data_IF_238496761746
#
_entry.id   IF_238496761746
#
_cell.length_a   1.000
_cell.length_b   1.000
_cell.length_c   1.000
_cell.angle_alpha   90.00
_cell.angle_beta   90.00
_cell.angle_gamma   90.00
#
_symmetry.space_group_name_H-M   'P 1'
#
loop_
_entity.id
_entity.type
_entity.pdbx_description
1 polymer ?
#
# COMPACT_ATOMS: atom_id res chain seq x y z
N UNK A 1 -20.47 -4.14 7.03
CA UNK A 1 -20.26 -3.13 6.21
C UNK A 1 -20.17 -3.19 4.92
N UNK A 2 -20.38 -2.77 4.01
CA UNK A 2 -19.40 -2.76 2.49
C UNK A 2 -18.83 -1.59 2.46
N UNK A 3 -17.33 -1.73 2.04
CA UNK A 3 -16.40 -1.01 2.18
C UNK A 3 -16.45 -0.10 0.71
N UNK A 4 -16.78 0.58 0.78
CA UNK A 4 -16.13 1.24 -0.34
C UNK A 4 -15.02 1.70 -0.66
N UNK A 5 -14.53 1.57 -1.84
CA UNK A 5 -12.70 2.11 -2.23
C UNK A 5 -13.31 3.01 -3.32
N UNK A 6 -12.21 3.55 -3.80
CA UNK A 6 -11.52 4.19 -4.94
C UNK A 6 -10.70 3.46 -5.53
N UNK A 7 -10.38 3.94 -7.21
CA UNK A 7 -9.46 3.57 -7.65
C UNK A 7 -9.05 4.18 -9.11
N UNK A 8 -8.29 4.39 -9.66
CA UNK A 8 -7.75 4.77 -11.36
C UNK A 8 -8.09 3.65 -12.12
N UNK A 9 -8.79 4.27 -13.30
CA UNK A 9 -8.62 3.82 -14.49
C UNK A 9 -8.00 4.79 -15.38
N UNK A 10 -6.92 4.32 -16.60
CA UNK A 10 -6.51 4.72 -17.56
C UNK A 10 -6.96 4.57 -18.40
N UNK A 11 -7.74 4.95 -19.77
CA UNK A 11 -7.70 4.28 -21.33
C UNK A 11 -6.84 4.82 -21.65
N UNK A 12 -6.16 4.10 -22.89
CA UNK A 12 -4.47 4.43 -22.57
C UNK A 12 -5.00 4.73 -24.54
N UNK A 13 -3.80 5.16 -25.15
CA UNK A 13 -3.82 6.07 -26.39
C UNK A 13 -4.97 4.69 -27.86
N UNK A 14 -4.35 3.59 -27.26
CA UNK A 14 -4.96 2.34 -28.28
C UNK A 14 -6.66 2.22 -28.04
N UNK A 15 -6.84 2.64 -26.72
CA UNK A 15 -8.03 2.61 -25.88
C UNK A 15 -8.82 3.66 -26.56
N UNK A 16 -8.36 5.05 -26.56
CA UNK A 16 -9.29 6.24 -27.11
C UNK A 16 -9.18 5.89 -28.73
N UNK A 17 -8.40 5.68 -29.30
CA UNK A 17 -8.41 5.13 -30.81
C UNK A 17 -9.88 4.19 -31.25
N UNK A 18 -9.63 3.35 -30.21
CA UNK A 18 -10.88 2.22 -30.46
C UNK A 18 -12.52 2.75 -29.79
N UNK A 19 -12.40 4.02 -28.99
CA UNK A 19 -13.31 4.91 -28.34
C UNK A 19 -14.00 3.69 -27.62
N UNK A 20 -13.48 2.98 -26.87
CA UNK A 20 -13.37 1.85 -25.84
C UNK A 20 -13.78 2.03 -24.37
N UNK A 21 -13.98 3.87 -24.10
CA UNK A 21 -14.57 4.66 -23.43
C UNK A 21 -16.00 4.68 -23.53
N UNK A 22 -16.78 4.36 -24.59
CA UNK A 22 -18.21 4.21 -24.64
C UNK A 22 -18.88 3.09 -23.82
N UNK A 23 -18.19 1.81 -24.11
CA UNK A 23 -18.19 0.76 -23.72
C UNK A 23 -17.47 0.13 -21.97
N UNK A 24 -16.81 1.17 -21.56
CA UNK A 24 -16.28 1.31 -20.41
C UNK A 24 -17.29 2.16 -19.56
N UNK A 25 -17.88 2.59 -19.63
CA UNK A 25 -18.91 3.54 -19.13
C UNK A 25 -20.27 2.90 -18.62
N UNK A 26 -20.23 2.17 -19.95
CA UNK A 26 -21.62 1.29 -19.84
C UNK A 26 -21.75 0.08 -19.39
N UNK A 27 -20.47 0.01 -18.72
CA UNK A 27 -20.29 -1.61 -18.01
C UNK A 27 -19.82 -0.67 -16.51
N UNK A 28 -19.88 0.37 -16.29
CA UNK A 28 -19.67 0.55 -14.73
C UNK A 28 -20.63 0.48 -14.08
N UNK A 29 -21.64 0.69 -14.09
CA UNK A 29 -23.38 0.56 -13.67
C UNK A 29 -23.60 -1.35 -13.16
N UNK A 30 -22.96 -2.46 -14.00
CA UNK A 30 -22.90 -3.37 -13.81
C UNK A 30 -21.62 -4.27 -13.16
N UNK A 31 -20.43 -3.18 -12.93
CA UNK A 31 -19.73 -3.80 -11.88
C UNK A 31 -19.49 -2.85 -10.74
N UNK A 32 -20.81 -1.80 -10.16
CA UNK A 32 -21.06 -1.69 -9.02
C UNK A 32 -20.27 -0.12 -8.92
N UNK A 33 -19.42 0.44 -10.21
CA UNK A 33 -18.59 1.71 -10.09
C UNK A 33 -19.13 3.10 -10.29
N UNK A 34 -18.79 3.71 -9.87
CA UNK A 34 -19.45 5.13 -9.84
C UNK A 34 -18.02 6.13 -10.56
N UNK A 35 -18.48 6.70 -11.78
CA UNK A 35 -17.36 7.86 -11.66
C UNK A 35 -17.00 9.04 -10.58
N UNK A 36 -16.08 9.34 -10.00
CA UNK A 36 -16.36 10.65 -9.25
C UNK A 36 -15.44 11.69 -10.18
N UNK A 37 -14.88 12.06 -10.79
CA UNK A 37 -14.05 12.74 -11.66
C UNK A 37 -13.40 11.70 -12.85
N UNK A 38 -13.57 12.94 -14.26
CA UNK A 38 -12.36 12.16 -15.66
C UNK A 38 -11.53 13.23 -16.11
N UNK A 39 -10.20 13.17 -16.44
CA UNK A 39 -9.97 14.03 -17.06
C UNK A 39 -9.20 13.15 -18.39
N UNK A 40 -8.91 13.59 -19.39
CA UNK A 40 -8.68 13.84 -20.68
C UNK A 40 -6.85 14.47 -20.13
N UNK A 41 -5.79 13.70 -20.98
CA UNK A 41 -4.79 14.09 -20.80
C UNK A 41 -4.01 14.09 -21.77
N UNK A 42 -2.94 14.87 -22.30
CA UNK A 42 -1.77 14.57 -23.11
C UNK A 42 -0.29 13.99 -22.52
N UNK A 43 0.38 13.33 -22.13
CA UNK A 43 1.11 12.93 -21.52
C UNK A 43 2.57 13.51 -21.91
N UNK A 44 3.42 13.90 -21.13
CA UNK A 44 4.79 13.73 -21.66
C UNK A 44 5.71 12.96 -21.50
N UNK A 45 6.63 12.89 -21.44
CA UNK A 45 7.78 11.17 -21.04
C UNK A 45 7.78 11.39 -19.60
N UNK A 46 7.81 12.60 -19.35
CA UNK A 46 8.41 13.06 -17.85
C UNK A 46 7.33 13.10 -17.00
N UNK A 47 5.65 12.76 -17.33
CA UNK A 47 4.68 12.63 -16.76
C UNK A 47 4.41 11.06 -17.17
N UNK A 48 4.66 10.36 -17.43
CA UNK A 48 5.04 8.88 -17.87
C UNK A 48 5.59 8.61 -17.12
N UNK A 49 6.82 8.54 -16.52
CA UNK A 49 8.00 8.23 -15.75
C UNK A 49 7.34 8.86 -14.12
N UNK A 50 6.74 10.03 -13.78
CA UNK A 50 6.41 10.18 -13.02
C UNK A 50 5.04 9.10 -12.21
N UNK A 51 4.59 9.17 -13.02
CA UNK A 51 3.09 8.01 -12.39
C UNK A 51 2.61 6.64 -13.13
N UNK A 52 3.71 6.16 -13.91
CA UNK A 52 3.72 4.81 -13.91
C UNK A 52 4.65 3.84 -13.71
N UNK A 53 4.54 2.47 -13.38
CA UNK A 53 5.73 2.06 -12.98
C UNK A 53 6.62 1.45 -13.96
N UNK A 54 6.30 1.56 -15.16
CA UNK A 54 6.79 0.55 -16.38
C UNK A 54 7.95 1.62 -16.82
N UNK A 55 8.98 1.74 -16.69
CA UNK A 55 10.16 2.80 -17.39
C UNK A 55 10.95 1.97 -18.39
N UNK A 56 10.37 1.64 -19.48
CA UNK A 56 10.94 1.72 -21.04
C UNK A 56 10.85 2.40 -22.17
N UNK A 57 11.68 2.91 -23.01
CA UNK A 57 11.66 3.61 -24.07
C UNK A 57 10.24 3.33 -25.04
N UNK A 58 10.39 2.28 -25.31
CA UNK A 58 8.94 1.94 -25.66
C UNK A 58 7.58 2.66 -25.44
N UNK A 59 7.74 2.04 -23.92
CA UNK A 59 6.17 2.57 -23.03
C UNK A 59 5.58 3.98 -23.01
N UNK A 60 7.27 4.70 -23.26
CA UNK A 60 7.10 6.51 -23.58
C UNK A 60 6.58 6.33 -24.56
N UNK A 61 7.16 5.66 -25.43
CA UNK A 61 6.70 6.54 -26.91
C UNK A 61 5.34 6.09 -27.03
N UNK A 62 4.61 4.81 -26.67
CA UNK A 62 3.32 4.35 -26.98
C UNK A 62 2.80 5.46 -25.76
N UNK A 63 2.49 5.56 -24.23
CA UNK A 63 2.04 6.56 -23.69
C UNK A 63 1.94 7.71 -24.15
N UNK A 64 2.93 8.33 -25.09
CA UNK A 64 3.09 9.77 -25.48
C UNK A 64 2.17 9.79 -27.11
N UNK A 65 1.91 8.51 -27.33
CA UNK A 65 1.77 8.71 -28.89
C UNK A 65 0.08 9.22 -29.13
N UNK A 66 -1.03 8.88 -28.15
CA UNK A 66 -1.83 10.25 -27.85
C UNK A 66 -2.20 10.42 -26.58
N UNK A 67 -3.64 10.72 -26.78
CA UNK A 67 -3.92 11.07 -25.83
C UNK A 67 -5.13 9.82 -25.24
N UNK A 68 -4.84 10.16 -23.26
CA UNK A 68 -5.08 9.40 -22.53
C UNK A 68 -6.54 9.88 -21.80
N UNK A 69 -7.56 8.77 -21.15
CA UNK A 69 -8.23 9.34 -20.41
C UNK A 69 -8.49 8.91 -19.12
N UNK A 70 -8.10 9.85 -17.83
CA UNK A 70 -8.27 9.02 -16.49
C UNK A 70 -9.44 8.80 -15.62
N UNK A 71 -9.80 7.98 -15.37
CA UNK A 71 -11.23 8.01 -14.27
C UNK A 71 -10.83 8.19 -13.08
N UNK A 72 -11.38 8.31 -12.11
CA UNK A 72 -11.77 8.52 -10.57
C UNK A 72 -12.79 7.90 -11.00
N UNK A 73 -12.57 6.25 -10.17
CA UNK A 73 -13.78 5.65 -9.44
C UNK A 73 -14.36 5.07 -8.38
N UNK A 74 -15.52 4.44 -7.72
CA UNK A 74 -15.51 4.18 -6.07
C UNK A 74 -16.87 3.53 -6.25
N UNK A 75 -16.41 2.61 -5.40
CA UNK A 75 -17.49 1.53 -5.84
C UNK A 75 -16.69 0.31 -4.80
N UNK A 76 -17.98 -0.90 -4.28
CA UNK A 76 -17.51 -1.61 -3.22
C UNK A 76 -16.25 -2.67 -4.23
N UNK A 77 -15.07 -3.08 -3.47
CA UNK A 77 -14.02 -3.85 -3.88
C UNK A 77 -13.11 -2.87 -5.18
N UNK A 78 -13.33 -1.58 -5.10
CA UNK A 78 -13.52 -0.83 -6.51
C UNK A 78 -12.27 -1.32 -7.42
N UNK A 79 -11.01 -1.55 -6.81
CA UNK A 79 -9.87 -2.23 -7.80
C UNK A 79 -9.98 -3.66 -8.25
N UNK A 80 -10.82 -4.55 -7.60
CA UNK A 80 -11.27 -5.59 -8.03
C UNK A 80 -12.27 -5.59 -9.21
N UNK A 81 -13.24 -5.14 -9.42
CA UNK A 81 -14.08 -4.74 -9.89
C UNK A 81 -13.83 -4.19 -11.23
N UNK A 82 -12.80 -3.10 -10.64
CA UNK A 82 -11.96 -2.63 -11.97
C UNK A 82 -11.40 -3.20 -12.69
N UNK A 83 -10.38 -4.79 -11.78
CA UNK A 83 -9.98 -5.49 -13.00
C UNK A 83 -10.93 -6.32 -13.35
N UNK A 84 -11.96 -6.65 -12.84
CA UNK A 84 -12.85 -7.77 -14.00
C UNK A 84 -13.39 -7.15 -15.41
N UNK A 85 -13.88 -5.41 -14.90
CA UNK A 85 -14.65 -5.20 -16.03
C UNK A 85 -13.32 -4.64 -17.31
N UNK A 86 -11.86 -4.48 -16.68
CA UNK A 86 -10.90 -4.40 -18.08
C UNK A 86 -10.79 -5.73 -18.35
N UNK A 87 -11.23 -7.06 -17.85
CA UNK A 87 -10.71 -8.12 -18.82
C UNK A 87 -11.66 -8.50 -19.54
N UNK A 88 -12.96 -8.19 -19.29
CA UNK A 88 -14.31 -8.41 -19.89
C UNK A 88 -14.34 -7.49 -20.81
N UNK A 89 -13.56 -6.16 -20.99
CA UNK A 89 -13.07 -5.23 -22.12
C UNK A 89 -12.28 -5.37 -23.13
N UNK A 90 -10.93 -6.33 -22.62
CA UNK A 90 -9.90 -6.81 -23.67
C UNK A 90 -9.84 -8.12 -24.03
N UNK A 91 -11.25 -8.46 -23.69
CA UNK A 91 -11.66 -9.90 -24.43
C UNK A 91 -12.56 -9.27 -25.02
N UNK A 92 -13.17 -8.47 -25.15
CA UNK A 92 -14.39 -8.24 -26.83
C UNK A 92 -13.45 -7.52 -27.73
N UNK A 93 -11.79 -7.38 -27.33
CA UNK A 93 -10.92 -6.24 -28.28
C UNK A 93 -9.98 -7.24 -28.73
N UNK A 94 -9.94 -8.54 -28.16
CA UNK A 94 -8.98 -9.64 -28.13
C UNK A 94 -7.99 -9.21 -27.98
N UNK A 95 -7.15 -8.35 -26.44
CA UNK A 95 -6.31 -8.35 -25.76
C UNK A 95 -5.89 -8.90 -24.79
N UNK A 96 -6.58 -9.86 -24.60
CA UNK A 96 -6.12 -10.27 -23.23
C UNK A 96 -4.88 -11.18 -22.88
N UNK A 97 -4.02 -10.67 -23.63
CA UNK A 97 -2.03 -11.67 -23.72
C UNK A 97 -1.58 -10.87 -22.36
N UNK A 98 -1.58 -11.27 -21.61
CA UNK A 98 -0.38 -10.56 -20.63
C UNK A 98 1.27 -10.08 -21.18
N UNK A 99 1.47 -9.06 -20.58
CA UNK A 99 2.60 -8.25 -21.26
C UNK A 99 2.73 -7.67 -22.36
N UNK A 100 1.35 -7.69 -22.92
CA UNK A 100 1.34 -6.86 -24.29
C UNK A 100 0.93 -5.00 -23.79
N UNK A 101 1.82 -4.60 -24.33
CA UNK A 101 2.20 -3.24 -24.58
C UNK A 101 0.39 -2.32 -24.52
N UNK A 102 -0.08 -2.65 -25.84
CA UNK A 102 -1.20 -1.89 -26.10
C UNK A 102 -2.49 -2.59 -26.17
N UNK A 103 -2.93 -2.92 -24.66
CA UNK A 103 -3.86 -3.69 -24.01
C UNK A 103 -5.43 -2.43 -23.62
N UNK A 104 -5.42 -1.67 -24.28
CA UNK A 104 -6.82 -0.47 -24.02
C UNK A 104 -6.71 0.27 -22.66
N UNK A 105 -6.65 -0.40 -21.78
CA UNK A 105 -6.77 -0.06 -20.04
C UNK A 105 -5.79 -0.49 -19.35
N UNK A 106 -5.12 0.75 -18.30
CA UNK A 106 -4.47 0.80 -17.70
C UNK A 106 -5.43 0.57 -16.02
N UNK A 107 -5.41 -0.50 -15.10
CA UNK A 107 -5.88 -0.38 -13.98
C UNK A 107 -4.33 -0.06 -13.06
N UNK A 108 -4.82 1.11 -12.27
CA UNK A 108 -3.68 1.59 -11.34
C UNK A 108 -3.74 0.30 -9.66
N UNK A 109 -2.33 0.26 -9.48
CA UNK A 109 -2.01 -0.48 -8.87
C UNK A 109 -2.69 0.24 -7.26
N UNK A 110 -2.44 -0.71 -6.23
CA UNK A 110 -2.87 -0.11 -4.99
C UNK A 110 -1.40 0.67 -4.20
N UNK A 111 -1.78 1.87 -3.14
CA UNK A 111 -0.59 2.06 -2.51
C UNK A 111 -0.10 3.27 -3.81
N UNK A 112 1.39 3.16 -3.90
CA UNK A 112 1.89 4.44 -4.25
C UNK A 112 1.79 5.34 -5.66
N UNK A 113 1.39 3.70 -6.71
CA UNK A 113 0.41 3.76 -8.17
C UNK A 113 -0.10 5.03 -7.91
N UNK A 114 -1.25 4.18 -7.16
CA UNK A 114 -3.19 5.26 -6.96
C UNK A 114 -2.43 6.48 -6.30
N UNK A 115 -1.69 6.34 -5.28
CA UNK A 115 -1.35 8.17 -4.80
C UNK A 115 -0.49 8.87 -5.48
N UNK A 116 0.07 8.55 -6.54
CA UNK A 116 0.89 9.97 -7.65
C UNK A 116 -0.63 9.74 -8.72
N UNK A 117 -1.03 8.88 -9.19
CA UNK A 117 -1.84 8.99 -10.54
C UNK A 117 -3.04 9.88 -9.85
N UNK A 118 -3.27 9.69 -8.64
CA UNK A 118 -4.65 10.40 -8.29
C UNK A 118 -4.02 11.57 -8.04
N UNK A 119 -3.11 12.00 -7.51
CA UNK A 119 -2.47 13.50 -7.40
C UNK A 119 -2.25 14.22 -8.82
N UNK A 120 -1.85 13.31 -9.65
CA UNK A 120 -1.15 13.71 -10.64
C UNK A 120 -2.32 14.38 -12.16
N UNK A 121 -3.86 13.20 -12.10
CA UNK A 121 -4.91 13.47 -12.74
C UNK A 121 -5.79 14.26 -12.29
N UNK A 122 -6.36 14.34 -10.49
CA UNK A 122 -7.57 15.49 -10.07
C UNK A 122 -6.49 15.97 -9.08
N UNK A 123 -5.76 16.84 -9.29
CA UNK A 123 -4.95 18.03 -7.87
C UNK A 123 -6.33 18.43 -7.49
N UNK A 124 -7.13 18.84 -8.21
CA UNK A 124 -8.06 19.79 -7.66
C UNK A 124 -9.26 18.94 -6.55
N UNK A 125 -9.33 17.68 -6.94
CA UNK A 125 -10.22 16.77 -5.84
C UNK A 125 -9.21 16.32 -4.62
N UNK A 126 -9.45 17.24 -3.66
CA UNK A 126 -9.64 17.09 -2.32
C UNK A 126 -9.39 15.40 -2.05
N UNK A 127 -8.68 14.72 -1.88
CA UNK A 127 -8.58 13.00 -1.88
C UNK A 127 -7.90 12.94 -0.90
N UNK A 128 -8.56 12.59 0.75
CA UNK A 128 -8.01 12.61 1.77
C UNK A 128 -8.26 10.83 1.93
N UNK A 129 -8.46 10.07 0.69
CA UNK A 129 -9.40 8.82 0.37
C UNK A 129 -7.80 7.83 0.52
N UNK A 130 -8.57 6.46 1.13
CA UNK A 130 -7.50 5.28 1.26
C UNK A 130 -7.96 4.28 0.17
N UNK A 131 -7.22 3.61 -0.21
CA UNK A 131 -7.73 2.35 -1.14
C UNK A 131 -7.89 1.61 -0.19
N UNK A 132 -9.03 1.45 -0.04
CA UNK A 132 -9.36 -0.11 0.89
C UNK A 132 -9.98 0.41 2.39
N UNK A 133 -9.66 -0.58 2.99
CA UNK A 133 -9.20 -1.04 4.63
C UNK A 133 -8.06 -0.02 4.56
N UNK A 134 -8.58 1.27 5.52
CA UNK A 134 -6.95 2.27 5.13
C UNK A 134 -6.13 1.75 6.33
N UNK A 135 -5.02 1.29 6.07
CA UNK A 135 -3.81 0.84 6.75
C UNK A 135 -2.58 2.15 7.30
N UNK A 136 -3.11 2.71 8.08
CA UNK A 136 -2.14 4.04 8.29
C UNK A 136 -0.97 3.85 9.48
N UNK A 137 0.16 3.94 8.92
CA UNK A 137 1.65 3.99 9.52
C UNK A 137 1.82 4.90 10.05
N UNK A 138 1.36 5.19 11.60
CA UNK A 138 1.67 6.40 12.59
C UNK A 138 2.92 6.20 13.43
N UNK A 139 3.90 6.76 13.37
CA UNK A 139 5.09 6.68 14.24
C UNK A 139 4.83 7.56 15.31
N UNK A 140 4.39 6.90 16.53
CA UNK A 140 4.03 7.62 17.87
C UNK A 140 4.88 8.40 18.40
N UNK A 141 5.03 9.50 19.17
CA UNK A 141 5.78 9.62 20.50
C UNK A 141 5.09 10.46 21.39
N UNK A 142 5.78 10.54 22.28
CA UNK A 142 4.84 11.27 23.76
C UNK A 142 4.24 12.65 23.63
N UNK A 143 4.99 13.19 22.57
CA UNK A 143 4.24 14.87 22.31
C UNK A 143 3.37 14.48 21.60
N UNK A 144 3.53 13.55 20.43
CA UNK A 144 1.91 13.48 18.94
C UNK A 144 1.44 13.02 19.63
N UNK A 145 1.08 11.86 20.49
CA UNK A 145 -0.14 10.97 20.21
C UNK A 145 -1.51 11.35 20.27
N UNK A 146 -1.46 12.55 21.14
CA UNK A 146 -2.69 13.28 21.17
C UNK A 146 -3.32 13.88 19.64
N UNK A 147 -2.27 14.83 19.42
CA UNK A 147 -2.61 14.98 17.76
C UNK A 147 -2.80 13.90 16.47
N UNK A 148 -1.73 12.89 17.08
CA UNK A 148 -2.28 11.82 15.81
C UNK A 148 -3.41 11.29 15.66
N UNK A 149 -3.99 11.20 16.96
CA UNK A 149 -5.25 10.42 17.67
C UNK A 149 -6.21 11.31 16.61
N UNK A 150 -6.48 12.71 16.79
CA UNK A 150 -7.22 13.64 16.37
C UNK A 150 -7.06 13.62 14.98
N UNK A 151 -6.03 13.50 14.06
CA UNK A 151 -5.64 13.12 12.87
C UNK A 151 -6.05 11.97 12.37
N UNK A 152 -5.97 10.66 12.94
CA UNK A 152 -7.08 9.53 12.71
C UNK A 152 -8.36 9.67 12.31
N UNK A 153 -8.76 9.98 13.98
CA UNK A 153 -10.33 10.19 13.47
C UNK A 153 -11.06 11.17 12.61
N UNK A 154 -10.33 12.32 12.38
CA UNK A 154 -10.79 13.01 11.38
C UNK A 154 -10.90 12.32 10.03
N UNK A 155 -9.68 11.48 9.54
CA UNK A 155 -9.63 10.29 8.50
C UNK A 155 -10.58 9.74 8.63
N UNK A 156 -10.72 9.10 9.56
CA UNK A 156 -11.72 8.43 9.46
C UNK A 156 -13.03 8.70 9.78
N UNK A 157 -13.75 9.71 9.71
CA UNK A 157 -15.04 10.87 9.64
C UNK A 157 -14.63 10.92 7.87
N UNK A 158 -13.65 11.67 7.66
CA UNK A 158 -13.90 11.80 5.65
C UNK A 158 -13.47 10.92 5.02
N UNK A 159 -13.11 9.42 5.69
CA UNK A 159 -12.91 8.70 4.57
C UNK A 159 -13.50 7.35 4.68
N UNK A 160 -12.35 6.34 4.49
CA UNK A 160 -12.39 4.96 4.62
C UNK A 160 -11.76 4.56 5.59
N UNK A 161 -10.53 5.07 6.15
CA UNK A 161 -9.70 4.55 7.25
C UNK A 161 -10.76 3.59 8.67
N UNK A 162 -9.84 2.78 8.34
CA UNK A 162 -10.18 1.75 9.12
C UNK A 162 -9.57 0.78 10.39
N UNK A 163 -8.18 0.85 9.69
CA UNK A 163 -7.06 0.51 11.15
C UNK A 163 -5.73 1.40 11.14
N UNK A 164 -5.19 1.26 12.06
CA UNK A 164 -3.96 2.05 11.89
C UNK A 164 -2.80 1.38 13.01
N UNK A 165 -1.64 1.24 12.17
CA UNK A 165 -0.47 0.98 12.71
C UNK A 165 -0.01 1.77 13.53
N UNK A 166 -0.05 2.09 14.95
CA UNK A 166 0.82 2.79 15.66
C UNK A 166 2.17 2.28 16.37
N UNK A 167 2.88 2.75 15.14
CA UNK A 167 4.01 2.31 15.76
C UNK A 167 5.07 3.45 16.32
N UNK A 168 5.86 2.55 17.67
CA UNK A 168 6.52 3.49 18.64
C UNK A 168 7.48 2.69 18.99
N UNK A 169 8.76 3.63 19.30
CA UNK A 169 10.41 3.22 19.66
C UNK A 169 9.98 2.09 20.42
N UNK A 170 10.39 0.90 20.93
CA UNK A 170 10.43 -0.12 21.65
C UNK A 170 10.41 0.76 22.84
N UNK A 171 11.45 1.61 23.45
CA UNK A 171 11.69 1.96 24.82
C UNK A 171 10.82 3.15 25.06
N UNK A 172 10.20 3.53 24.72
CA UNK A 172 8.70 4.09 24.81
C UNK A 172 7.50 3.29 25.03
N UNK A 173 7.39 2.23 24.68
CA UNK A 173 6.36 1.31 24.85
C UNK A 173 5.98 1.64 25.60
N UNK A 174 6.54 1.28 27.08
CA UNK A 174 5.81 1.34 28.65
C UNK A 174 4.72 2.30 28.69
N UNK A 175 5.39 3.73 28.26
CA UNK A 175 4.39 4.50 28.64
C UNK A 175 3.04 4.94 26.89
N UNK A 176 3.54 4.61 26.28
CA UNK A 176 2.84 4.81 24.99
C UNK A 176 1.53 3.87 24.79
N UNK A 177 2.14 2.47 24.87
CA UNK A 177 1.01 1.08 24.96
C UNK A 177 -0.43 1.62 25.76
N UNK A 178 -0.49 1.76 26.93
CA UNK A 178 -1.40 2.06 27.52
C UNK A 178 -2.59 3.27 26.88
N UNK A 179 -2.12 4.44 26.30
CA UNK A 179 -2.71 5.34 25.24
C UNK A 179 -3.53 4.61 24.41
N UNK A 180 -2.71 3.83 23.53
CA UNK A 180 -3.34 3.27 22.07
C UNK A 180 -3.67 2.23 22.54
N UNK A 181 -4.05 1.19 23.69
CA UNK A 181 -4.81 -0.02 23.43
C UNK A 181 -6.04 0.28 24.02
N UNK A 182 -6.47 1.84 23.86
CA UNK A 182 -8.27 2.44 24.93
C UNK A 182 -8.63 2.98 23.90
N UNK A 183 -7.86 2.70 22.99
CA UNK A 183 -8.54 3.65 21.58
C UNK A 183 -8.94 2.91 20.50
N UNK A 184 -9.55 1.72 19.90
CA UNK A 184 -10.33 1.13 19.44
C UNK A 184 -12.08 0.91 19.35
N UNK A 185 -12.43 2.09 19.58
CA UNK A 185 -13.86 2.86 19.47
C UNK A 185 -14.23 3.17 18.21
N UNK A 186 -14.86 3.34 17.73
CA UNK A 186 -15.63 4.03 17.07
C UNK A 186 -15.07 3.65 15.40
N UNK A 187 -15.34 2.66 15.16
CA UNK A 187 -14.94 1.61 14.11
C UNK A 187 -13.43 1.82 13.06
N UNK A 188 -12.87 2.30 14.25
CA UNK A 188 -11.38 2.24 13.63
C UNK A 188 -10.41 1.34 14.49
N UNK A 189 -9.59 0.30 13.83
CA UNK A 189 -9.35 -0.57 14.79
C UNK A 189 -7.73 -0.05 14.52
N UNK A 190 -6.93 -0.26 15.95
CA UNK A 190 -5.65 0.08 16.00
C UNK A 190 -4.57 -0.88 16.37
N UNK A 191 -3.76 -1.18 15.36
CA UNK A 191 -2.79 -2.12 15.81
C UNK A 191 -1.13 -1.58 16.13
N UNK A 192 -0.86 -1.72 17.31
CA UNK A 192 0.01 -1.40 18.44
C UNK A 192 1.43 -2.20 17.77
N UNK A 193 2.50 -1.40 17.10
CA UNK A 193 3.31 -2.09 16.55
C UNK A 193 4.57 -1.36 17.66
N UNK A 194 5.63 -2.15 17.97
CA UNK A 194 7.38 -1.66 18.40
C UNK A 194 8.12 -1.94 16.97
N UNK A 195 8.77 -0.42 16.92
CA UNK A 195 10.28 -0.43 15.83
C UNK A 195 11.26 -0.88 17.01
N UNK A 196 11.70 -1.93 16.41
CA UNK A 196 13.64 -2.04 16.90
C UNK A 196 14.20 -1.96 15.49
N UNK A 197 15.82 -2.58 15.98
CA UNK A 197 16.39 -2.22 14.75
C UNK A 197 17.51 -3.80 15.20
N UNK A 198 18.01 -4.17 13.88
CA UNK A 198 18.61 -5.20 14.01
C UNK A 198 19.82 -4.62 12.94
N UNK A 199 21.11 -5.40 13.32
CA UNK A 199 21.96 -5.38 12.39
C UNK A 199 22.40 -6.62 11.55
N UNK A 200 22.80 -6.39 10.00
CA UNK A 200 22.84 -7.38 9.26
C UNK A 200 24.06 -6.32 7.85
N UNK A 201 25.15 -7.08 7.91
CA UNK A 201 26.14 -6.92 7.42
C UNK A 201 27.36 -5.50 7.52
N UNK A 202 26.48 -4.72 8.62
CA UNK A 202 27.37 -3.84 9.04
C UNK A 202 26.17 -2.24 9.08
N UNK A 203 25.31 -2.69 8.40
CA UNK A 203 24.16 -1.61 8.73
C UNK A 203 22.70 -2.12 9.48
N UNK A 204 21.91 -1.14 10.07
CA UNK A 204 21.19 -0.81 11.13
C UNK A 204 19.52 -0.98 10.08
N UNK A 205 19.23 -1.95 10.12
CA UNK A 205 17.76 -2.00 9.54
C UNK A 205 16.38 -2.03 10.59
N UNK A 206 15.32 -1.59 10.05
CA UNK A 206 14.24 -1.42 11.47
C UNK A 206 13.28 -2.99 10.72
N UNK A 207 13.27 -2.94 12.28
CA UNK A 207 12.20 -4.51 12.56
C UNK A 207 11.09 -3.83 12.94
N UNK A 208 9.84 -4.21 12.46
CA UNK A 208 8.05 -4.12 13.15
C UNK A 208 8.20 -5.03 13.65
N UNK A 209 7.37 -4.96 15.03
CA UNK A 209 7.11 -5.75 15.75
C UNK A 209 5.47 -5.55 15.69
N UNK A 210 4.19 -5.84 15.17
CA UNK A 210 2.63 -5.87 15.19
C UNK A 210 2.16 -6.80 16.34
N UNK A 211 1.44 -6.27 17.26
CA UNK A 211 0.71 -7.40 18.27
C UNK A 211 -0.70 -6.80 17.93
N UNK A 212 -1.45 -8.18 17.25
CA UNK A 212 -3.06 -7.93 16.88
C UNK A 212 -4.13 -8.09 18.12
N UNK A 213 -3.25 -8.70 19.29
CA UNK A 213 -4.09 -9.06 20.57
C UNK A 213 -4.00 -7.67 21.59
N UNK A 214 -3.37 -7.14 21.27
CA UNK A 214 -2.17 -5.59 22.15
C UNK A 214 -1.71 -5.83 23.52
N UNK A 215 -0.73 -7.01 23.68
CA UNK A 215 -0.27 -7.73 24.37
C UNK A 215 1.26 -7.82 23.84
N UNK A 216 1.99 -7.36 24.93
CA UNK A 216 3.72 -6.88 24.77
C UNK A 216 3.78 -7.95 26.16
N UNK A 217 5.13 -8.10 26.03
CA UNK A 217 6.08 -8.99 27.52
C UNK A 217 6.78 -7.62 28.01
N UNK A 218 7.41 -7.72 29.23
CA UNK A 218 8.43 -6.87 29.69
C UNK A 218 9.37 -7.54 29.17
N UNK A 219 9.72 -8.67 29.09
CA UNK A 219 11.10 -9.57 28.23
C UNK A 219 11.37 -9.25 27.12
N UNK A 220 10.23 -9.16 25.84
CA UNK A 220 10.47 -7.85 24.69
C UNK A 220 11.05 -6.79 24.71
N UNK A 221 10.81 -6.43 25.34
CA UNK A 221 10.87 -5.11 25.91
C UNK A 221 12.10 -4.40 26.12
N UNK A 222 12.59 -5.25 26.98
CA UNK A 222 13.82 -5.90 27.87
C UNK A 222 15.02 -6.25 26.69
N UNK A 223 14.40 -6.59 25.71
CA UNK A 223 15.51 -7.22 24.63
C UNK A 223 16.50 -6.73 23.95
N UNK A 224 17.84 -6.24 24.20
CA UNK A 224 18.58 -5.89 23.23
C UNK A 224 19.80 -6.21 22.43
N UNK A 225 19.16 -7.84 21.79
CA UNK A 225 20.01 -7.94 20.66
C UNK A 225 19.81 -7.25 19.54
N UNK A 226 20.84 -7.34 19.10
CA UNK A 226 20.53 -6.65 17.26
C UNK A 226 20.79 -7.93 15.95
N UNK A 227 20.55 -9.39 17.14
CA UNK A 227 20.79 -10.28 15.75
C UNK A 227 19.26 -10.61 15.63
N UNK A 228 18.99 -10.39 14.26
CA UNK A 228 17.56 -10.50 13.53
C UNK A 228 16.93 -12.01 13.93
N UNK A 229 17.85 -13.40 13.70
CA UNK A 229 16.98 -14.03 14.20
C UNK A 229 16.52 -14.54 15.97
N UNK A 230 17.51 -13.75 16.72
CA UNK A 230 16.86 -13.02 18.25
C UNK A 230 15.99 -12.84 18.54
N UNK A 231 16.12 -11.74 17.87
CA UNK A 231 14.59 -10.68 17.11
C UNK A 231 13.38 -10.79 17.29
N UNK A 232 13.49 -11.63 16.31
CA UNK A 232 12.48 -12.33 15.28
C UNK A 232 11.97 -13.64 16.80
N UNK A 233 12.35 -14.30 16.87
CA UNK A 233 12.01 -15.57 17.75
C UNK A 233 11.53 -14.90 19.04
N UNK A 234 11.90 -13.71 19.48
CA UNK A 234 11.42 -13.08 21.03
C UNK A 234 10.11 -12.44 20.31
N UNK A 235 10.01 -11.88 19.29
CA UNK A 235 8.83 -11.24 19.11
C UNK A 235 7.47 -12.22 18.94
N UNK A 236 7.75 -13.29 18.03
CA UNK A 236 7.11 -14.62 18.25
C UNK A 236 6.86 -15.21 19.52
N UNK A 237 7.84 -15.05 20.22
CA UNK A 237 7.03 -15.64 21.84
C UNK A 237 5.93 -15.28 22.19
N UNK A 238 5.65 -13.58 22.37
CA UNK A 238 4.56 -12.88 22.66
C UNK A 238 3.71 -12.97 21.60
N UNK A 239 3.72 -13.94 20.49
CA UNK A 239 2.83 -13.34 19.34
C UNK A 239 2.79 -12.50 18.32
N UNK A 240 3.70 -11.78 18.53
CA UNK A 240 4.28 -10.38 17.43
C UNK A 240 4.44 -11.15 15.72
N UNK A 241 3.74 -10.38 15.14
CA UNK A 241 4.35 -10.53 13.62
C UNK A 241 5.07 -9.59 13.19
N UNK A 242 6.11 -9.84 12.45
CA UNK A 242 7.25 -9.27 12.17
C UNK A 242 7.55 -8.75 10.95
N UNK A 243 7.51 -7.74 10.54
CA UNK A 243 7.56 -7.10 8.96
C UNK A 243 8.92 -6.26 9.21
N UNK A 244 9.28 -6.86 7.90
CA UNK A 244 10.93 -5.57 7.83
C UNK A 244 10.18 -4.05 7.33
N UNK A 245 10.98 -3.24 8.56
CA UNK A 245 10.47 -1.62 8.07
C UNK A 245 10.61 -0.76 6.61
N UNK A 246 10.25 -0.08 6.83
CA UNK A 246 10.42 1.13 5.41
C UNK A 246 12.23 0.92 5.19
N UNK A 247 12.46 0.07 3.91
CA UNK A 247 13.72 -0.12 3.44
C UNK A 247 14.38 0.49 2.31
N UNK A 248 15.33 1.50 1.70
CA UNK A 248 15.42 1.79 0.33
C UNK A 248 15.61 0.32 -0.27
N UNK A 249 15.39 0.40 -1.24
CA UNK A 249 16.21 -1.09 -2.32
C UNK A 249 17.76 -0.76 -2.78
N UNK A 250 18.17 -1.87 -2.16
CA UNK A 250 19.85 -1.88 -2.67
C UNK A 250 20.42 -3.48 -3.08
N UNK A 251 21.46 -3.20 -3.81
CA UNK A 251 21.77 -4.93 -4.03
C UNK A 251 21.71 -5.44 -2.99
N UNK A 252 22.09 -5.42 -1.48
CA UNK A 252 21.87 -6.19 -0.67
C UNK A 252 20.23 -6.51 0.07
N UNK A 253 19.05 -5.87 -0.64
CA UNK A 253 17.73 -6.20 0.03
C UNK A 253 17.49 -7.39 0.03
N UNK A 254 17.78 -8.16 -1.39
CA UNK A 254 17.22 -9.46 -2.00
C UNK A 254 17.85 -10.33 -0.99
N UNK A 255 19.21 -10.09 -0.84
CA UNK A 255 19.96 -11.40 0.00
C UNK A 255 19.35 -10.77 1.62
N UNK A 256 18.99 -9.83 2.13
CA UNK A 256 18.52 -9.68 3.36
C UNK A 256 16.71 -10.30 3.37
N UNK A 257 16.31 -10.46 2.82
CA UNK A 257 14.59 -10.46 3.01
C UNK A 257 14.95 -12.28 2.56
N UNK A 258 15.78 -12.35 1.85
CA UNK A 258 16.14 -14.01 2.12
C UNK A 258 16.23 -14.84 3.19
N UNK A 259 17.09 -13.77 4.00
CA UNK A 259 17.84 -14.34 5.22
C UNK A 259 16.79 -14.29 6.18
N UNK A 260 15.67 -13.47 6.64
CA UNK A 260 15.15 -12.95 7.62
C UNK A 260 13.80 -13.84 6.72
N UNK A 261 13.51 -14.28 6.19
CA UNK A 261 12.37 -15.02 5.97
C UNK A 261 12.39 -16.27 6.46
N UNK A 262 14.19 -16.84 6.09
CA UNK A 262 14.79 -18.00 6.85
C UNK A 262 14.77 -18.31 8.42
N UNK A 263 14.57 -16.88 8.94
CA UNK A 263 14.70 -16.37 10.17
C UNK A 263 13.24 -16.37 11.01
N UNK A 264 12.36 -16.52 10.10
CA UNK A 264 10.88 -16.23 10.55
C UNK A 264 9.72 -14.92 10.27
N UNK A 265 10.89 -14.25 9.24
CA UNK A 265 9.72 -12.83 8.70
C UNK A 265 8.32 -13.07 8.54
N UNK A 266 7.39 -12.43 8.55
CA UNK A 266 6.28 -12.51 8.45
C UNK A 266 5.73 -11.48 7.17
N UNK A 267 6.70 -10.36 6.99
CA UNK A 267 5.67 -9.14 6.21
C UNK A 267 7.01 -8.46 5.70
N UNK A 268 7.14 -7.36 4.42
CA UNK A 268 7.68 -6.03 4.50
C UNK A 268 6.59 -4.65 4.27
N UNK A 269 7.22 -4.04 4.93
CA UNK A 269 6.84 -2.32 4.25
C UNK A 269 6.93 -1.86 2.69
N UNK A 270 5.72 -2.20 2.14
CA UNK A 270 6.65 -2.33 0.52
C UNK A 270 5.94 -0.86 -0.02
N UNK A 271 4.81 -0.77 0.90
CA UNK A 271 3.91 0.95 0.41
C UNK A 271 4.66 2.21 1.58
N UNK A 272 5.62 3.33 1.11
CA UNK A 272 5.96 4.72 1.52
C UNK A 272 6.16 5.44 0.40
N UNK A 273 6.01 6.23 0.63
CA UNK A 273 6.27 7.87 -0.27
C UNK A 273 7.54 8.19 -0.87
N UNK A 274 8.50 7.57 -0.09
CA UNK A 274 9.80 7.92 -0.11
C UNK A 274 10.06 6.68 -1.23
N UNK A 275 9.54 5.57 -1.47
CA UNK A 275 9.90 4.57 -2.39
C UNK A 275 9.32 5.10 -3.66
N UNK A 276 10.34 4.74 -4.57
CA UNK A 276 10.03 5.19 -6.02
C UNK A 276 9.37 3.48 -6.65
N UNK A 277 8.28 4.24 -7.95
CA UNK A 277 7.93 3.02 -8.30
C UNK A 277 9.20 1.66 -9.04
N UNK A 278 9.86 2.24 -9.29
CA UNK A 278 11.54 1.05 -9.43
C UNK A 278 11.67 0.44 -8.58
N UNK A 279 11.78 0.84 -7.21
CA UNK A 279 12.42 0.24 -6.04
C UNK A 279 11.20 -0.60 -5.22
N UNK A 280 9.80 -0.17 -5.71
CA UNK A 280 8.75 -1.03 -5.40
C UNK A 280 8.64 -2.21 -6.62
N UNK A 281 8.71 -2.02 -7.66
CA UNK A 281 8.28 -3.01 -8.48
C UNK A 281 9.49 -4.07 -8.03
N UNK A 282 10.76 -3.88 -7.80
CA UNK A 282 11.67 -4.55 -7.29
C UNK A 282 11.89 -5.29 -5.99
N UNK A 283 11.13 -5.12 -5.32
CA UNK A 283 10.76 -5.39 -3.87
C UNK A 283 9.33 -6.07 -3.94
N UNK A 284 8.54 -6.16 -4.78
CA UNK A 284 7.34 -6.74 -5.19
C UNK A 284 7.58 -8.13 -5.66
N UNK A 285 8.75 -7.89 -6.43
CA UNK A 285 9.38 -9.13 -7.10
C UNK A 285 9.86 -10.01 -5.95
N UNK A 286 10.77 -9.59 -5.47
CA UNK A 286 11.10 -10.31 -4.53
C UNK A 286 10.49 -10.85 -3.31
N UNK A 287 9.90 -10.00 -2.61
CA UNK A 287 8.53 -10.05 -1.17
C UNK A 287 7.73 -11.22 -1.67
N UNK A 288 7.09 -10.61 -3.22
CA UNK A 288 5.52 -11.42 -3.05
C UNK A 288 6.26 -12.61 -4.04
N UNK A 289 6.93 -12.35 -5.04
CA UNK A 289 6.48 -13.32 -6.13
C UNK A 289 7.66 -14.80 -6.03
N UNK A 290 8.69 -13.71 -5.22
CA UNK A 290 9.96 -15.30 -5.15
C UNK A 290 9.90 -15.71 -3.70
N UNK A 291 9.41 -14.54 -2.32
CA UNK A 291 9.11 -14.72 -1.11
C UNK A 291 8.25 -15.52 -0.20
N UNK A 292 6.90 -15.14 -1.15
CA UNK A 292 5.65 -15.26 -1.10
C UNK A 292 5.48 -14.61 0.74
N UNK A 293 5.73 -13.18 0.67
CA UNK A 293 5.52 -12.38 1.98
C UNK A 293 4.82 -11.53 1.79
N UNK A 294 3.79 -11.25 2.48
CA UNK A 294 3.08 -10.17 2.46
C UNK A 294 3.74 -8.97 3.16
N UNK A 295 2.87 -7.88 1.99
CA UNK A 295 3.26 -6.79 2.02
C UNK A 295 2.31 -5.49 2.51
N UNK A 296 2.96 -4.80 3.74
CA UNK A 296 2.09 -3.56 3.97
C UNK A 296 2.53 -2.67 3.78
N UNK A 297 2.44 -1.84 4.36
CA UNK A 297 1.80 -0.14 4.31
C UNK A 297 1.26 0.71 5.22
N UNK A 298 1.74 2.14 4.43
CA UNK A 298 1.52 3.10 4.91
C UNK A 298 2.39 4.48 4.65
N UNK A 299 2.04 6.00 4.47
CA UNK A 299 2.75 7.13 4.62
C UNK A 299 3.47 7.21 5.85
N UNK A 300 4.96 7.23 5.95
CA UNK A 300 5.49 8.02 7.19
C UNK A 300 5.31 9.51 7.40
N UNK A 301 4.87 9.95 8.07
CA UNK A 301 5.51 11.29 8.68
C UNK A 301 4.36 12.70 7.97
N UNK A 302 2.76 12.02 8.10
CA UNK A 302 1.66 13.08 7.81
C UNK A 302 1.25 13.67 6.69
N UNK A 303 1.62 12.98 5.75
CA UNK A 303 0.66 13.16 4.54
C UNK A 303 -0.17 11.69 4.63
N UNK A 304 -1.22 12.22 5.50
CA UNK A 304 -1.98 10.69 5.85
C UNK A 304 -3.17 10.31 4.36
N UNK A 305 -2.63 9.06 4.62
CA UNK A 305 -3.69 8.72 3.80
C UNK A 305 -3.45 7.96 1.93
N UNK A 306 -2.27 8.44 1.72
CA UNK A 306 -1.90 8.52 0.44
C UNK A 306 -1.47 6.99 -0.39
N UNK A 307 -1.10 6.28 0.65
CA UNK A 307 -0.49 4.77 0.20
C UNK A 307 -1.11 3.89 1.59
N UNK A 308 -2.35 2.71 0.87
CA UNK A 308 -2.85 1.87 1.10
C UNK A 308 -2.41 0.55 0.97
N UNK A 309 -2.15 -0.54 2.09
CA UNK A 309 -2.36 -1.99 1.65
C UNK A 309 -3.81 -2.45 1.52
N UNK A 310 -4.06 -3.32 0.64
CA UNK A 310 -5.55 -4.00 0.44
C UNK A 310 -5.95 -4.69 1.25
N UNK A 311 -7.41 -4.85 0.98
CA UNK A 311 -8.31 -5.86 2.24
C UNK A 311 -7.50 -7.42 2.00
N UNK A 312 -7.74 -7.78 1.16
CA UNK A 312 -6.56 -9.04 0.91
C UNK A 312 -5.74 -9.42 0.96
N UNK A 313 -4.15 -8.69 0.98
CA UNK A 313 -2.81 -8.52 1.88
C UNK A 313 -3.22 -8.62 3.19
N UNK A 314 -3.97 -7.66 4.04
CA UNK A 314 -4.59 -7.93 5.23
C UNK A 314 -4.88 -8.96 5.56
N UNK A 315 -5.91 -9.17 5.67
CA UNK A 315 -6.46 -10.58 5.63
C UNK A 315 -5.39 -11.72 5.77
N UNK A 316 -4.97 -11.91 4.60
CA UNK A 316 -3.48 -13.15 4.72
C UNK A 316 -2.80 -12.83 5.77
N UNK A 317 -2.18 -11.65 6.02
CA UNK A 317 -1.26 -11.31 7.24
C UNK A 317 -2.07 -11.47 8.33
N UNK A 318 -2.84 -11.07 8.75
CA UNK A 318 -3.93 -11.51 9.74
C UNK A 318 -4.09 -13.19 9.71
N UNK A 319 -4.44 -13.83 8.74
CA UNK A 319 -5.13 -15.10 8.66
C UNK A 319 -3.84 -15.83 9.60
N UNK A 320 -2.60 -15.59 8.79
CA UNK A 320 -1.26 -16.46 9.22
C UNK A 320 -1.28 -16.20 11.14
N UNK A 321 -1.84 -15.11 12.09
CA UNK A 321 -1.82 -15.25 12.92
C UNK A 321 -2.72 -16.35 14.01
N UNK A 322 -3.82 -17.21 12.93
CA UNK A 322 -4.68 -17.93 13.76
C UNK A 322 -4.06 -19.94 13.87
#
# INVERSE_FOLDING_TARGET
MVEIEYTVAVIKPDGMELQVELQFESLLEKYGLTVCSSKQSRLSQRDVEAVFAKNSPQYFMYMTSGPVNAYLLRGFRASEALYFLKQEIRAAYACEERGIMKNLIHSCDVGNEFAMQSRFFFPEDEFEYCMGIADLYVKLTEESIKQKKIEMRTLQERGNLRWAYCVMAKEKAPALWPLIAKDSGGGLTVLPALEMEFDWQGSAYPLLVYFPDGQISAGLVAEQSRDPQVLLKAAHTDAGLCALGYTPWREETAPLLRELKRCGLDGVVAFDAARSLQELDQLIRVADDELRLPLIGGSRNGHIGSITIGNAEYTEFLERCK
#
